data_IF_953660139989
#
_entry.id   IF_953660139989
#
_cell.length_a   1.000
_cell.length_b   1.000
_cell.length_c   1.000
_cell.angle_alpha   90.00
_cell.angle_beta   90.00
_cell.angle_gamma   90.00
#
_symmetry.space_group_name_H-M   'P 1'
#
loop_
_entity.id
_entity.type
_entity.pdbx_description
1 polymer ?
#
# COMPACT_ATOMS: atom_id res chain seq x y z
N UNK A 1 21.36 -1.70 12.87
CA UNK A 1 20.82 -1.78 12.17
C UNK A 1 19.47 -2.87 12.22
N UNK A 2 18.14 -1.74 12.91
CA UNK A 2 16.97 -2.23 12.90
C UNK A 2 16.35 -2.97 12.38
N UNK A 3 15.59 -4.04 12.51
CA UNK A 3 15.28 -5.09 11.73
C UNK A 3 14.10 -4.42 10.87
N UNK A 4 13.82 -4.68 9.77
CA UNK A 4 13.18 -4.19 8.89
C UNK A 4 11.92 -5.02 8.99
N UNK A 5 10.89 -4.86 9.72
CA UNK A 5 9.68 -5.01 10.38
C UNK A 5 8.99 -5.32 8.79
N UNK A 6 8.38 -6.65 8.55
CA UNK A 6 7.36 -6.90 7.42
C UNK A 6 6.45 -7.30 7.50
N UNK A 7 5.31 -6.50 8.13
CA UNK A 7 4.33 -6.26 8.74
C UNK A 7 2.87 -6.50 8.26
N UNK A 8 2.90 -6.99 6.81
CA UNK A 8 1.90 -6.67 5.60
C UNK A 8 1.63 -8.07 6.00
N UNK A 9 0.66 -8.40 6.40
CA UNK A 9 -0.39 -9.93 6.49
C UNK A 9 -1.17 -10.06 5.30
N UNK A 10 -1.48 -11.38 4.76
CA UNK A 10 -2.48 -11.50 3.81
C UNK A 10 -3.56 -11.41 3.70
N UNK A 11 -4.20 -10.95 4.85
CA UNK A 11 -5.59 -10.86 5.28
C UNK A 11 -5.14 -8.33 4.63
N UNK A 12 -4.46 -8.18 5.54
CA UNK A 12 -4.36 -7.05 5.10
C UNK A 12 -3.73 -6.61 3.70
N UNK A 13 -2.76 -7.20 2.95
CA UNK A 13 -3.06 -7.52 1.36
C UNK A 13 -4.70 -7.93 0.38
N UNK A 14 -5.62 -8.51 1.14
CA UNK A 14 -6.70 -8.90 0.70
C UNK A 14 -7.62 -7.82 0.79
N UNK A 15 -7.73 -7.07 2.35
CA UNK A 15 -7.96 -5.74 2.41
C UNK A 15 -7.64 -4.66 1.15
N UNK A 16 -6.46 -4.61 1.56
CA UNK A 16 -5.96 -3.27 0.17
C UNK A 16 -6.42 -3.79 -1.30
N UNK A 17 -6.40 -4.56 -1.93
CA UNK A 17 -6.75 -4.44 -3.35
C UNK A 17 -8.35 -4.78 -3.41
N UNK A 18 -9.11 -5.04 -2.17
CA UNK A 18 -10.65 -4.69 -2.24
C UNK A 18 -10.73 -2.99 -2.00
N UNK A 19 -10.24 -2.19 -1.59
CA UNK A 19 -10.41 -1.39 -1.07
C UNK A 19 -9.88 -0.38 -1.98
N UNK A 20 -9.19 -0.50 -3.21
CA UNK A 20 -8.21 0.33 -4.57
C UNK A 20 -8.88 -0.35 -5.38
N UNK A 21 -9.64 -1.74 -5.50
CA UNK A 21 -10.24 -2.08 -6.59
C UNK A 21 -9.36 -2.64 -8.24
N UNK A 22 -8.40 -2.21 -7.91
CA UNK A 22 -7.13 -1.95 -8.86
C UNK A 22 -6.18 -1.26 -8.90
N UNK A 23 -5.24 -1.35 -9.65
CA UNK A 23 -4.20 -1.02 -9.52
C UNK A 23 -4.15 0.63 -8.89
N UNK A 24 -3.41 0.72 -7.84
CA UNK A 24 -3.72 2.39 -6.99
C UNK A 24 -3.68 3.43 -8.11
N UNK A 25 -2.37 3.12 -9.02
CA UNK A 25 -1.85 3.93 -9.59
C UNK A 25 -2.74 4.50 -11.44
N UNK A 26 -3.13 3.45 -12.01
CA UNK A 26 -4.18 3.73 -13.35
C UNK A 26 -5.42 3.08 -13.09
N UNK A 27 -5.37 2.94 -12.17
CA UNK A 27 -7.13 2.34 -12.07
C UNK A 27 -7.47 0.51 -12.64
N UNK A 28 -6.11 -0.02 -13.87
CA UNK A 28 -6.22 -0.70 -14.72
C UNK A 28 -7.01 -2.52 -13.42
N UNK A 29 -8.01 -2.69 -13.62
CA UNK A 29 -8.48 -4.27 -12.87
C UNK A 29 -7.95 -5.47 -13.74
N UNK A 30 -8.20 -6.49 -13.03
CA UNK A 30 -8.23 -7.62 -14.11
C UNK A 30 -6.84 -8.62 -14.38
N UNK A 31 -5.50 -7.58 -14.13
CA UNK A 31 -4.49 -7.99 -13.51
C UNK A 31 -4.04 -8.49 -12.49
N UNK A 32 -2.87 -9.62 -12.34
CA UNK A 32 -2.30 -9.60 -11.01
C UNK A 32 -1.50 -8.40 -10.57
N UNK A 33 -2.52 -7.86 -9.57
CA UNK A 33 -1.41 -6.15 -8.64
C UNK A 33 -0.01 -7.34 -7.80
N UNK A 34 0.72 -6.53 -7.61
CA UNK A 34 1.76 -6.27 -6.83
C UNK A 34 1.75 -5.71 -5.59
N UNK A 35 2.58 -5.60 -4.81
CA UNK A 35 2.83 -5.01 -3.63
C UNK A 35 4.41 -3.99 -4.09
N UNK A 36 3.44 -2.61 -4.14
CA UNK A 36 4.31 -1.43 -4.34
C UNK A 36 4.52 -0.35 -3.21
N UNK A 37 5.49 -0.03 -2.90
CA UNK A 37 5.83 1.19 -1.32
C UNK A 37 5.63 2.46 -2.15
N UNK A 38 5.23 3.35 -1.12
CA UNK A 38 4.57 4.47 -1.73
C UNK A 38 5.39 5.52 -1.39
N UNK A 39 6.27 5.28 0.02
CA UNK A 39 7.46 5.64 0.55
C UNK A 39 8.47 4.56 -0.25
N UNK A 40 9.70 4.50 -1.08
CA UNK A 40 10.34 3.74 -1.69
C UNK A 40 11.36 3.02 -0.37
N UNK A 41 11.69 1.41 0.03
CA UNK A 41 12.10 1.03 1.26
C UNK A 41 13.60 1.66 1.36
N UNK A 42 14.35 2.22 -0.36
CA UNK A 42 15.47 2.63 0.03
C UNK A 42 15.91 4.33 0.15
N UNK A 43 14.43 4.40 0.79
CA UNK A 43 14.41 5.63 1.54
C UNK A 43 13.80 6.25 2.78
N UNK A 44 13.92 4.85 3.32
CA UNK A 44 13.12 4.72 4.89
C UNK A 44 11.60 4.34 4.79
N UNK A 45 10.72 3.80 3.62
CA UNK A 45 9.74 3.35 3.93
C UNK A 45 10.05 1.72 4.33
N UNK A 46 8.44 1.48 4.85
CA UNK A 46 8.51 0.19 5.56
C UNK A 46 7.46 -0.64 4.81
N UNK A 47 7.37 -2.00 4.81
CA UNK A 47 6.62 -2.56 4.22
C UNK A 47 5.29 -3.49 5.52
N UNK A 48 4.60 -1.95 5.11
CA UNK A 48 3.34 -1.76 6.07
C UNK A 48 2.17 -1.76 5.54
N UNK A 49 0.99 -1.85 6.27
CA UNK A 49 -0.70 -1.85 5.88
C UNK A 49 -0.55 -0.29 5.21
N UNK A 50 0.07 0.66 5.87
CA UNK A 50 -0.03 2.33 5.44
C UNK A 50 0.97 2.79 4.37
N UNK A 51 1.48 1.60 3.85
CA UNK A 51 3.06 2.38 3.35
C UNK A 51 2.53 1.16 1.65
N UNK A 52 1.81 0.41 1.72
CA UNK A 52 2.00 -0.40 1.05
C UNK A 52 0.55 -0.56 -0.10
N UNK A 53 0.56 -0.54 -1.55
CA UNK A 53 -0.61 -0.18 -2.15
C UNK A 53 0.00 -1.34 -3.27
N UNK A 54 -1.91 -1.69 -3.84
CA UNK A 54 -1.65 -2.65 -5.15
C UNK A 54 -1.50 -1.89 -6.44
N UNK A 55 -0.45 -2.01 -6.93
CA UNK A 55 0.35 -2.15 -8.61
C UNK A 55 -0.19 -2.96 -9.62
N UNK A 56 -0.03 -2.24 -11.03
CA UNK A 56 -0.35 -3.49 -11.77
C UNK A 56 1.26 -3.58 -12.33
N UNK A 57 1.84 -4.57 -12.68
CA UNK A 57 3.63 -4.64 -12.77
C UNK A 57 4.05 -3.34 -13.84
N UNK A 58 3.36 -2.69 -14.66
CA UNK A 58 3.81 -1.96 -15.73
C UNK A 58 3.91 -0.49 -14.74
N UNK A 59 3.20 -0.75 -14.01
CA UNK A 59 3.17 1.52 -13.32
C UNK A 59 4.29 0.76 -11.88
N UNK A 60 3.92 -0.52 -11.43
CA UNK A 60 5.26 -1.08 -10.39
C UNK A 60 6.39 -0.88 -11.04
N UNK A 61 6.92 -1.50 -11.98
CA UNK A 61 8.64 -1.35 -12.73
C UNK A 61 8.35 0.35 -12.86
N UNK A 62 7.49 1.02 -13.61
CA UNK A 62 7.58 2.22 -13.41
C UNK A 62 7.78 3.32 -12.70
N UNK A 63 7.70 2.65 -11.31
CA UNK A 63 8.07 4.00 -10.66
C UNK A 63 8.91 3.25 -9.90
N UNK A 64 9.40 2.49 -9.85
CA UNK A 64 10.74 1.19 -9.22
C UNK A 64 11.02 2.24 -7.64
N UNK A 65 12.26 2.51 -7.59
CA UNK A 65 12.52 3.52 -6.02
C UNK A 65 12.15 4.64 -6.72
N UNK A 66 11.52 5.45 -7.24
CA UNK A 66 11.15 6.67 -7.28
C UNK A 66 9.93 7.25 -6.02
N UNK A 67 9.92 8.34 -5.81
CA UNK A 67 9.16 8.85 -5.23
C UNK A 67 7.71 9.22 -5.66
N UNK A 68 6.72 8.47 -4.79
CA UNK A 68 5.27 8.48 -5.94
C UNK A 68 4.46 9.89 -6.00
N UNK A 69 5.02 10.73 -5.25
CA UNK A 69 4.30 12.49 -5.90
C UNK A 69 5.51 12.88 -7.31
N UNK A 70 6.25 12.67 -7.28
CA UNK A 70 7.83 13.04 -8.26
C UNK A 70 7.37 11.93 -9.28
N UNK A 71 7.24 10.86 -9.37
CA UNK A 71 6.94 9.96 -10.18
C UNK A 71 5.32 9.94 -10.81
N UNK A 72 4.27 10.23 -9.90
CA UNK A 72 2.51 10.56 -10.52
C UNK A 72 2.93 11.85 -11.52
N UNK A 73 3.26 12.96 -11.06
CA UNK A 73 3.71 13.82 -11.61
C UNK A 73 4.34 13.99 -13.18
N UNK A 74 5.45 13.49 -13.14
CA UNK A 74 6.55 12.84 -14.69
C UNK A 74 5.31 12.00 -15.18
N UNK A 75 4.40 10.79 -15.07
CA UNK A 75 3.52 10.14 -15.74
C UNK A 75 2.63 10.49 -16.06
N UNK A 76 2.14 11.68 -15.40
CA UNK A 76 0.83 12.97 -15.57
C UNK A 76 -0.25 12.10 -15.04
N UNK A 77 -0.20 11.41 -13.98
CA UNK A 77 -1.30 10.55 -12.95
C UNK A 77 -2.03 12.03 -11.89
N UNK A 78 -3.16 11.47 -11.55
CA UNK A 78 -3.74 12.83 -10.56
C UNK A 78 -2.68 12.28 -9.02
N UNK A 79 -2.06 13.36 -8.69
CA UNK A 79 -1.50 13.38 -7.66
C UNK A 79 -2.44 13.57 -6.23
N UNK A 80 -3.37 14.43 -6.38
CA UNK A 80 -3.98 15.18 -5.31
C UNK A 80 -4.80 13.84 -5.01
N UNK A 81 -6.20 13.14 -6.48
CA UNK A 81 -6.72 12.17 -5.90
C UNK A 81 -6.30 10.86 -5.45
N UNK A 82 -4.62 10.59 -6.01
CA UNK A 82 -4.07 9.39 -5.17
C UNK A 82 -3.86 9.34 -3.93
N UNK A 83 -2.88 10.65 -3.41
CA UNK A 83 -2.53 11.07 -1.84
C UNK A 83 -4.25 11.20 -1.03
N UNK A 84 -4.94 11.80 -1.62
CA UNK A 84 -6.15 11.65 -0.91
C UNK A 84 -6.80 10.17 -0.82
N UNK A 85 -7.04 9.39 -1.81
CA UNK A 85 -7.72 8.26 -1.57
C UNK A 85 -7.01 7.28 -0.55
N UNK A 86 -5.30 7.68 -0.94
CA UNK A 86 -4.59 6.86 0.04
C UNK A 86 -4.68 6.92 1.51
N UNK A 87 -5.04 8.61 1.93
CA UNK A 87 -5.53 8.92 3.36
C UNK A 87 -6.50 8.11 3.38
N UNK A 88 -7.58 7.63 3.24
CA UNK A 88 -8.94 7.35 3.03
C UNK A 88 -9.18 6.35 3.42
N UNK A 89 -8.48 5.20 2.52
CA UNK A 89 -8.05 3.97 2.91
C UNK A 89 -7.24 3.63 3.87
N UNK A 90 -6.19 4.30 4.21
CA UNK A 90 -5.23 3.64 4.95
C UNK A 90 -6.08 4.24 6.47
N UNK A 91 -6.89 5.36 6.63
CA UNK A 91 -7.91 5.75 8.07
C UNK A 91 -8.71 4.72 8.11
N UNK A 92 -9.65 4.47 7.18
CA UNK A 92 -10.14 3.24 7.01
C UNK A 92 -9.76 1.54 7.49
N UNK A 93 -8.71 1.52 6.94
CA UNK A 93 -8.05 -0.16 7.14
C UNK A 93 -7.20 -0.03 8.55
N UNK A 94 -6.74 1.24 9.07
CA UNK A 94 -6.32 1.34 10.58
C UNK A 94 -7.32 0.96 11.47
N UNK A 95 -8.99 1.47 10.98
CA UNK A 95 -9.95 0.95 11.99
C UNK A 95 -10.62 -0.75 12.07
N UNK A 96 -9.67 -1.53 10.85
CA UNK A 96 -10.36 -2.63 11.16
C UNK A 96 -8.76 -3.69 11.74
N UNK A 97 -7.83 -2.95 10.92
CA UNK A 97 -6.58 -3.83 11.55
C UNK A 97 -5.62 -3.48 12.96
N UNK A 98 -5.85 -2.29 13.27
CA UNK A 98 -5.14 -1.24 14.30
C UNK A 98 -4.17 -0.38 13.47
N UNK A 99 -3.86 0.27 14.41
CA UNK A 99 -2.41 1.78 13.48
C UNK A 99 -0.96 1.18 13.38
N UNK A 100 -0.78 -0.32 13.75
CA UNK A 100 0.49 -0.96 13.18
C UNK A 100 0.04 -2.12 12.77
N UNK A 101 -1.08 -2.33 12.46
CA UNK A 101 -1.38 -3.74 11.61
C UNK A 101 -0.91 -5.04 12.96
N UNK A 102 -1.14 -4.84 14.00
CA UNK A 102 -0.57 -5.37 15.21
C UNK A 102 -2.00 -6.69 15.43
N UNK A 103 -1.63 -7.76 15.07
CA UNK A 103 -3.00 -8.77 15.17
C UNK A 103 -3.80 -8.66 16.88
N UNK A 104 -4.96 -8.25 16.30
CA UNK A 104 -5.68 -8.16 17.55
C UNK A 104 -5.52 -9.97 18.39
N UNK A 105 -4.97 -10.10 19.86
CA UNK A 105 -4.92 -11.00 20.50
C UNK A 105 -6.06 -12.30 20.42
N UNK A 106 -5.49 -13.39 19.63
CA UNK A 106 -6.78 -14.02 19.52
C UNK A 106 -7.04 -14.72 21.16
N UNK A 107 -8.32 -14.42 21.27
CA UNK A 107 -8.49 -15.16 22.68
C UNK A 107 -8.37 -16.54 22.68
N UNK A 108 -6.85 -17.25 23.62
CA UNK A 108 -7.37 -18.25 23.25
C UNK A 108 -8.12 -19.04 24.70
N UNK A 109 -9.34 -19.68 24.51
CA UNK A 109 -10.24 -20.16 25.80
C UNK A 109 -9.21 -21.05 26.48
N UNK A 110 -9.04 -20.84 27.88
CA UNK A 110 -8.71 -21.82 28.34
C UNK A 110 -9.02 -23.32 28.58
#
# INVERSE_FOLDING_TARGET
MDAVEHDLHPEQWAALQHAWGGCAYCGAGGTPLQRDCVLPISRGGRYTLGNVVPACGSCNASKCNDEVTGWLRRKRLDERAFLVRHAEIRASLALLFGPDGAERPVAVPD
#
